data_IF_202581223462
#
_entry.id   IF_202581223462
#
_cell.length_a   1.000
_cell.length_b   1.000
_cell.length_c   1.000
_cell.angle_alpha   90.00
_cell.angle_beta   90.00
_cell.angle_gamma   90.00
#
_symmetry.space_group_name_H-M   'P 1'
#
loop_
_entity.id
_entity.type
_entity.pdbx_description
1 polymer ?
#
# COMPACT_ATOMS: atom_id res chain seq x y z
N UNK A 1 -31.61 16.74 -6.27
CA UNK A 1 -31.10 17.60 -7.48
C UNK A 1 -29.92 18.39 -7.48
N UNK A 2 -29.38 18.82 -8.54
CA UNK A 2 -27.75 18.79 -8.71
C UNK A 2 -27.77 20.23 -9.33
N UNK A 3 -28.09 21.30 -8.48
CA UNK A 3 -28.17 22.42 -9.23
C UNK A 3 -26.51 23.30 -9.57
N UNK A 4 -26.19 22.91 -10.66
CA UNK A 4 -24.87 23.37 -10.89
C UNK A 4 -24.55 24.81 -10.99
N UNK A 5 -24.48 25.51 -9.81
CA UNK A 5 -24.19 26.71 -9.98
C UNK A 5 -22.86 27.15 -9.51
N UNK A 6 -22.15 28.18 -9.67
CA UNK A 6 -20.65 28.37 -9.65
C UNK A 6 -20.41 28.55 -8.08
N UNK A 7 -20.67 27.44 -6.93
CA UNK A 7 -20.75 27.69 -6.01
C UNK A 7 -19.84 26.58 -5.86
N UNK A 8 -18.93 26.98 -4.93
CA UNK A 8 -17.83 25.97 -4.36
C UNK A 8 -18.39 25.08 -3.29
N UNK A 9 -17.94 24.09 -3.49
CA UNK A 9 -18.49 23.02 -2.22
C UNK A 9 -18.03 22.90 -1.11
N UNK A 10 -18.28 23.57 -0.18
CA UNK A 10 -17.72 22.82 1.06
C UNK A 10 -16.78 21.75 1.69
N UNK A 11 -16.18 22.22 1.57
CA UNK A 11 -14.98 20.31 1.26
C UNK A 11 -13.49 20.53 1.77
N UNK A 12 -13.73 20.43 3.18
CA UNK A 12 -12.29 20.40 3.95
C UNK A 12 -12.19 19.07 4.30
N UNK A 13 -11.04 18.17 4.30
CA UNK A 13 -10.82 17.11 4.56
C UNK A 13 -9.29 17.35 4.89
N UNK A 14 -8.74 16.24 6.41
CA UNK A 14 -7.90 16.72 7.11
C UNK A 14 -6.88 15.73 6.15
N UNK A 15 -6.04 15.72 5.35
CA UNK A 15 -5.08 14.59 5.06
C UNK A 15 -3.98 14.40 5.71
N UNK A 16 -3.60 13.48 5.97
CA UNK A 16 -2.49 12.71 6.93
C UNK A 16 -1.84 11.11 6.96
N UNK A 17 -0.91 10.24 7.01
CA UNK A 17 -1.05 9.33 7.03
C UNK A 17 0.25 8.86 7.92
N UNK A 18 0.04 7.77 8.73
CA UNK A 18 0.64 7.38 9.66
C UNK A 18 1.27 5.78 9.10
N UNK A 19 2.39 5.69 9.98
CA UNK A 19 3.07 3.99 9.59
C UNK A 19 4.08 3.78 10.10
N UNK A 20 3.86 2.12 10.70
CA UNK A 20 4.65 1.85 11.92
C UNK A 20 5.51 0.74 11.20
N UNK A 21 6.20 0.41 11.67
CA UNK A 21 7.07 -0.65 11.36
C UNK A 21 7.93 -1.58 12.25
N UNK A 22 7.36 -3.05 12.48
CA UNK A 22 8.27 -3.90 13.22
C UNK A 22 8.99 -5.19 12.07
N UNK A 23 10.13 -5.67 13.00
CA UNK A 23 11.00 -6.17 12.17
C UNK A 23 10.75 -7.80 13.85
N UNK A 24 10.68 -8.80 13.02
CA UNK A 24 10.48 -10.05 14.05
C UNK A 24 11.95 -10.79 13.35
N UNK A 25 12.07 -11.82 14.33
CA UNK A 25 12.95 -13.32 13.89
C UNK A 25 12.62 -13.55 12.58
N UNK A 26 13.75 -13.86 12.09
CA UNK A 26 13.51 -15.09 10.60
C UNK A 26 13.39 -14.34 9.40
N UNK A 27 13.57 -12.36 9.27
CA UNK A 27 13.47 -11.51 8.24
C UNK A 27 12.06 -11.21 7.93
N UNK A 28 11.16 -11.72 9.15
CA UNK A 28 9.61 -11.22 8.98
C UNK A 28 9.36 -9.78 8.95
N UNK A 29 8.99 -8.99 8.58
CA UNK A 29 8.52 -7.50 8.80
C UNK A 29 6.84 -7.27 8.70
N UNK A 30 6.34 -6.44 9.49
CA UNK A 30 4.92 -5.99 9.34
C UNK A 30 5.09 -4.21 8.83
N UNK A 31 4.30 -3.81 8.35
CA UNK A 31 4.08 -2.22 8.09
C UNK A 31 2.42 -1.97 7.82
N UNK A 32 1.73 -2.23 9.25
CA UNK A 32 0.66 -1.54 9.65
C UNK A 32 0.84 0.26 9.10
N UNK A 33 -0.69 0.48 9.01
CA UNK A 33 -0.33 2.10 9.07
C UNK A 33 -1.97 2.25 8.36
N UNK A 34 -1.89 3.75 8.38
CA UNK A 34 -2.96 4.07 7.80
C UNK A 34 -3.75 5.65 7.22
N UNK A 35 -4.45 6.39 7.30
CA UNK A 35 -4.75 7.66 7.47
C UNK A 35 -6.19 8.41 6.93
N UNK A 36 -6.43 9.58 6.66
CA UNK A 36 -8.08 10.00 5.91
C UNK A 36 -8.03 9.79 5.11
N UNK A 37 -8.92 9.03 4.23
CA UNK A 37 -8.98 9.17 2.43
C UNK A 37 -9.54 10.20 1.89
N UNK A 38 -9.33 10.17 0.50
CA UNK A 38 -10.07 11.62 -0.02
C UNK A 38 -11.12 12.28 0.22
N UNK A 39 -12.50 11.22 0.41
CA UNK A 39 -13.29 11.92 1.08
C UNK A 39 -13.79 12.06 2.69
N UNK A 40 -12.42 12.07 3.59
CA UNK A 40 -12.15 12.21 4.89
C UNK A 40 -12.20 10.56 6.02
N UNK A 41 -12.64 9.70 4.95
CA UNK A 41 -12.99 7.69 5.26
C UNK A 41 -11.25 7.35 5.75
N UNK A 42 -11.67 6.77 6.81
CA UNK A 42 -10.72 6.32 7.33
C UNK A 42 -10.11 4.91 6.63
N UNK A 43 -8.61 4.94 5.56
CA UNK A 43 -7.84 3.98 5.32
C UNK A 43 -7.15 3.55 6.05
N UNK A 44 -7.60 2.08 6.78
CA UNK A 44 -6.22 1.43 7.26
C UNK A 44 -5.59 0.78 6.08
N UNK A 45 -3.92 0.15 6.32
CA UNK A 45 -3.26 -0.33 5.14
C UNK A 45 -2.29 -1.38 6.31
N UNK A 46 -2.04 -2.92 5.74
CA UNK A 46 -0.96 -3.29 6.32
C UNK A 46 -0.37 -3.96 5.15
N UNK A 47 1.39 -4.18 5.30
CA UNK A 47 1.81 -4.75 4.21
C UNK A 47 2.73 -5.48 5.25
N UNK A 48 2.76 -7.39 5.70
CA UNK A 48 3.70 -8.39 5.78
C UNK A 48 4.71 -8.38 4.75
N UNK A 49 5.75 -8.54 5.16
CA UNK A 49 6.70 -9.25 4.05
C UNK A 49 8.17 -10.17 5.04
N UNK A 50 8.31 -11.28 4.19
CA UNK A 50 9.33 -12.05 4.93
C UNK A 50 10.45 -11.76 3.40
N UNK A 51 12.08 -11.59 4.16
CA UNK A 51 13.63 -11.61 3.81
C UNK A 51 13.73 -13.17 4.32
N UNK A 52 14.35 -13.35 2.90
CA UNK A 52 15.25 -14.72 2.81
C UNK A 52 16.73 -14.62 3.55
N UNK A 53 17.58 -15.47 3.62
CA UNK A 53 19.33 -15.16 3.95
C UNK A 53 20.42 -14.76 2.97
N UNK A 54 19.13 -15.03 1.48
CA UNK A 54 19.50 -15.64 0.24
C UNK A 54 19.59 -13.80 -0.44
N UNK A 55 18.98 -13.19 0.10
CA UNK A 55 18.24 -11.75 -0.48
C UNK A 55 17.08 -11.50 -1.49
N UNK A 56 16.64 -12.46 -1.42
CA UNK A 56 14.80 -12.47 -1.71
C UNK A 56 13.91 -12.30 -0.76
N UNK A 57 12.85 -11.79 -1.46
CA UNK A 57 12.13 -11.25 -0.68
C UNK A 57 10.57 -11.43 -1.22
N UNK A 58 9.40 -12.05 -0.48
CA UNK A 58 7.66 -11.64 -0.79
C UNK A 58 7.51 -11.07 -0.34
N UNK A 59 6.43 -10.35 -0.44
CA UNK A 59 5.46 -9.70 0.56
C UNK A 59 3.54 -9.52 0.33
N UNK A 60 3.43 -9.02 1.32
CA UNK A 60 1.54 -8.77 0.71
C UNK A 60 1.17 -7.12 1.19
N UNK A 61 0.35 -6.84 0.41
CA UNK A 61 -0.19 -5.52 0.63
C UNK A 61 -1.54 -5.29 0.85
N UNK A 62 -2.11 -4.93 1.35
CA UNK A 62 -4.09 -4.62 1.68
C UNK A 62 -4.13 -3.50 2.41
N UNK A 63 -4.81 -2.65 1.15
CA UNK A 63 -5.21 -1.27 2.06
C UNK A 63 -7.24 -1.24 1.42
N UNK A 64 -7.27 -1.08 2.86
CA UNK A 64 -8.95 -0.62 2.97
C UNK A 64 -9.69 0.75 2.70
N UNK A 65 -10.54 1.18 1.65
CA UNK A 65 -10.94 2.25 1.53
C UNK A 65 -12.32 2.29 2.65
N UNK A 66 -13.00 3.62 2.73
CA UNK A 66 -14.26 2.60 3.57
C UNK A 66 -15.17 4.14 3.94
N UNK A 67 -16.48 4.68 3.51
CA UNK A 67 -17.26 5.19 4.19
C UNK A 67 -17.78 4.67 4.73
N UNK A 68 -18.27 4.44 6.45
CA UNK A 68 -18.81 3.72 6.94
C UNK A 68 -20.09 3.91 6.85
N UNK A 69 -20.76 2.64 5.99
CA UNK A 69 -22.52 2.56 5.80
C UNK A 69 -22.63 1.89 4.14
N UNK A 70 -22.50 0.78 4.36
CA UNK A 70 -23.81 -0.37 3.94
C UNK A 70 -23.26 -0.44 1.79
N UNK A 71 -22.87 0.35 1.59
CA UNK A 71 -23.09 0.47 -0.10
C UNK A 71 -22.17 0.52 -0.48
N UNK A 72 -20.84 -0.08 -0.27
CA UNK A 72 -19.25 -0.05 -1.51
C UNK A 72 -18.99 -1.60 -1.95
N UNK A 73 -19.76 -2.33 -2.93
CA UNK A 73 -19.93 -3.10 -3.68
C UNK A 73 -18.67 -2.51 -4.63
N UNK A 74 -17.69 -3.97 -4.05
CA UNK A 74 -16.71 -4.55 -5.26
C UNK A 74 -15.33 -3.31 -5.89
N UNK A 75 -14.85 -2.50 -5.11
CA UNK A 75 -13.96 -1.62 -5.34
C UNK A 75 -13.34 -0.64 -3.98
N UNK A 76 -13.68 -1.21 -2.84
CA UNK A 76 -13.08 -0.79 -1.28
C UNK A 76 -11.61 -1.34 -1.21
N UNK A 77 -11.16 -2.32 -1.48
CA UNK A 77 -10.41 -3.14 -1.13
C UNK A 77 -8.83 -2.98 -2.31
N UNK A 78 -7.90 -2.77 -2.01
CA UNK A 78 -6.41 -3.05 -3.00
C UNK A 78 -6.14 -3.97 -2.14
N UNK A 79 -5.27 -5.04 -2.90
CA UNK A 79 -3.98 -6.25 -2.33
C UNK A 79 -3.42 -6.30 -3.42
N UNK A 80 -2.28 -6.48 -2.51
CA UNK A 80 -0.84 -7.01 -3.68
C UNK A 80 0.10 -7.69 -3.01
N UNK A 81 0.44 -8.81 -3.89
CA UNK A 81 1.83 -9.32 -3.66
C UNK A 81 2.93 -9.04 -4.45
N UNK A 82 3.79 -9.18 -3.69
CA UNK A 82 5.20 -8.69 -4.30
C UNK A 82 6.17 -9.31 -4.40
N UNK A 83 7.02 -9.93 -4.90
CA UNK A 83 8.54 -11.06 -5.43
C UNK A 83 9.17 -10.30 -5.84
N UNK A 84 10.62 -9.68 -4.77
CA UNK A 84 11.89 -9.62 -5.45
C UNK A 84 12.44 -10.56 -5.26
N UNK A 85 13.80 -10.22 -6.13
CA UNK A 85 14.99 -11.42 -6.49
C UNK A 85 16.30 -10.25 -6.70
N UNK A 86 17.10 -10.29 -5.81
CA UNK A 86 18.91 -9.62 -6.04
C UNK A 86 19.28 -10.26 -7.76
N UNK A 87 19.72 -9.55 -8.53
CA UNK A 87 20.14 -9.69 -9.88
C UNK A 87 21.95 -10.16 -9.60
N UNK A 88 22.81 -10.45 -8.57
CA UNK A 88 23.12 -10.94 -8.26
C UNK A 88 23.46 -12.42 -8.25
N UNK A 89 22.14 -12.72 -7.93
CA UNK A 89 21.83 -14.26 -7.49
C UNK A 89 21.53 -15.30 -8.96
N UNK A 90 21.01 -14.15 -10.46
CA UNK A 90 21.12 -14.88 -11.85
C UNK A 90 22.32 -14.14 -12.73
N UNK A 91 23.05 -13.26 -12.06
CA UNK A 91 24.37 -12.73 -12.85
C UNK A 91 25.70 -13.70 -12.06
N UNK A 92 25.47 -14.01 -10.87
CA UNK A 92 26.36 -14.55 -10.14
C UNK A 92 27.13 -13.07 -9.61
N UNK A 93 27.26 -11.78 -10.31
CA UNK A 93 28.27 -10.76 -9.66
C UNK A 93 27.42 -10.01 -8.48
N UNK A 94 28.15 -9.30 -7.56
CA UNK A 94 28.24 -8.77 -6.49
C UNK A 94 27.06 -7.14 -7.31
N UNK A 95 25.57 -7.39 -7.01
CA UNK A 95 25.25 -6.09 -7.52
C UNK A 95 23.90 -6.17 -6.04
N UNK A 96 23.40 -4.42 -6.08
CA UNK A 96 22.10 -4.58 -5.00
C UNK A 96 21.39 -4.14 -5.76
N UNK A 97 21.28 -4.80 -7.37
CA UNK A 97 19.80 -4.33 -8.20
C UNK A 97 18.94 -5.49 -7.65
N UNK A 98 17.73 -5.49 -8.31
CA UNK A 98 16.99 -6.31 -8.07
C UNK A 98 15.58 -6.20 -9.23
N UNK A 99 15.26 -7.42 -9.38
CA UNK A 99 14.24 -7.72 -10.84
C UNK A 99 12.86 -7.66 -9.30
N UNK A 100 11.65 -6.85 -9.41
CA UNK A 100 10.71 -6.81 -8.75
C UNK A 100 9.22 -7.01 -9.53
N UNK A 101 8.48 -8.07 -8.93
CA UNK A 101 7.23 -8.23 -9.61
C UNK A 101 6.24 -7.95 -8.89
N UNK A 102 5.01 -7.34 -8.74
CA UNK A 102 4.08 -6.47 -8.10
C UNK A 102 3.17 -7.05 -8.95
N UNK A 103 1.85 -7.48 -8.02
CA UNK A 103 0.85 -8.15 -8.85
C UNK A 103 -0.30 -7.96 -7.69
N UNK A 104 -1.47 -6.73 -8.29
CA UNK A 104 -2.43 -5.89 -7.54
C UNK A 104 -3.67 -6.40 -8.30
N UNK A 105 -4.65 -6.32 -7.34
CA UNK A 105 -6.08 -7.05 -7.55
C UNK A 105 -6.65 -5.58 -7.96
N UNK A 106 -7.52 -5.40 -9.05
CA UNK A 106 -8.20 -4.56 -10.12
C UNK A 106 -8.84 -3.38 -8.95
N UNK A 107 -8.59 -3.13 -8.13
CA UNK A 107 -9.14 -2.28 -7.69
C UNK A 107 -9.41 -0.50 -7.97
N UNK A 108 -10.70 -0.06 -8.56
CA UNK A 108 -10.89 1.32 -9.10
C UNK A 108 -10.61 2.36 -8.01
N UNK A 109 -9.22 2.41 -8.13
CA UNK A 109 -8.98 3.77 -7.35
C UNK A 109 -9.05 4.37 -5.61
N UNK A 110 -9.91 3.54 -5.70
CA UNK A 110 -10.25 3.60 -3.71
C UNK A 110 -9.13 3.39 -2.96
N UNK A 111 -9.01 2.10 -2.63
CA UNK A 111 -7.78 1.49 -1.64
C UNK A 111 -6.30 1.51 -2.11
N UNK A 112 -6.07 2.65 -3.65
CA UNK A 112 -4.64 2.63 -3.57
C UNK A 112 -4.02 3.58 -2.54
N UNK A 113 -2.43 3.21 -2.43
CA UNK A 113 -1.81 3.42 -1.35
C UNK A 113 -0.99 4.85 -1.85
N UNK A 114 -1.14 6.29 -1.31
CA UNK A 114 -0.25 7.47 -2.17
C UNK A 114 1.53 6.80 -1.68
N UNK A 115 1.98 7.22 -2.68
CA UNK A 115 2.91 6.62 -3.22
C UNK A 115 4.52 7.96 -2.47
N UNK A 116 4.97 7.38 -1.99
CA UNK A 116 5.98 8.01 -0.61
C UNK A 116 7.43 7.77 -1.18
N UNK A 117 8.20 8.77 -1.59
CA UNK A 117 9.50 8.27 -1.50
C UNK A 117 9.78 7.85 0.12
N UNK A 118 11.14 7.48 -0.04
CA UNK A 118 12.28 6.52 1.20
C UNK A 118 11.53 5.77 2.26
N UNK A 119 10.36 5.14 2.12
CA UNK A 119 10.19 3.77 2.86
C UNK A 119 11.88 3.19 3.50
N UNK A 120 11.25 2.90 4.44
CA UNK A 120 12.35 2.19 5.04
C UNK A 120 12.32 0.34 4.51
N UNK A 121 11.22 0.43 3.96
CA UNK A 121 11.21 -0.95 3.37
C UNK A 121 10.43 -0.97 2.08
N UNK A 122 11.46 -0.47 1.30
CA UNK A 122 10.44 -0.33 -0.38
C UNK A 122 11.86 -1.00 -1.22
#
# INVERSE_FOLDING_TARGET
>A
DFDQLFDFRDYEVTAGHVSAYYEFTQGFTAQPGGGPGRAGDPRPAGAPARRFGEGRQTGGSAHKAGLAGGEFRGGSFDKGVTLSVPLGWATGQASRDRVSTNIRSLSRDGGSRVNVNGRLYD
#
